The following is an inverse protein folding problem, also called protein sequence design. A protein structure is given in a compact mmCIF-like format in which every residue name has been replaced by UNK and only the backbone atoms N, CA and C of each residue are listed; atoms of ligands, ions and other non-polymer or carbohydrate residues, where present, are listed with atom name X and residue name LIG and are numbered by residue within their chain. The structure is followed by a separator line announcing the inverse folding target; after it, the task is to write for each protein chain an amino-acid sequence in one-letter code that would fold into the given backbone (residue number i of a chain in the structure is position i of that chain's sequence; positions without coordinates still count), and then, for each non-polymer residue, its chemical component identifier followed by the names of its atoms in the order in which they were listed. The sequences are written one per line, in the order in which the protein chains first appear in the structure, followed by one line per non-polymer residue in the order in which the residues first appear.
data_IF_310290982658
#
_entry.id   IF_310290982658
#
_cell.length_a   1.000
_cell.length_b   1.000
_cell.length_c   1.000
_cell.angle_alpha   90.00
_cell.angle_beta   90.00
_cell.angle_gamma   90.00
#
_symmetry.space_group_name_H-M   'P 1'
#
loop_
_entity.id
_entity.type
_entity.pdbx_description
1 polymer ?
#
# COMPACT_ATOMS: atom_id res chain seq x y z
N UNK A 1 25.56 -1.79 1.80
CA UNK A 1 25.42 -2.74 1.04
C UNK A 1 26.36 -3.60 0.87
N UNK A 2 26.46 -5.07 0.84
CA UNK A 2 27.37 -6.17 1.28
C UNK A 2 27.94 -6.20 -0.28
N UNK A 3 28.74 -6.62 -0.70
CA UNK A 3 28.87 -7.22 -1.94
C UNK A 3 28.36 -7.78 -2.59
N UNK A 4 28.07 -8.86 -1.79
CA UNK A 4 26.82 -10.14 -2.28
C UNK A 4 25.15 -9.48 -2.96
N UNK A 5 24.83 -8.16 -2.66
CA UNK A 5 23.81 -7.48 -2.79
C UNK A 5 23.98 -6.63 -4.32
N UNK A 6 25.01 -6.53 -4.34
CA UNK A 6 25.26 -5.62 -5.66
C UNK A 6 25.66 -6.44 -7.26
N UNK A 7 26.05 -7.94 -7.04
CA UNK A 7 25.50 -8.41 -7.91
C UNK A 7 24.54 -8.95 -8.47
N UNK A 8 23.43 -8.59 -8.50
CA UNK A 8 22.21 -9.30 -8.91
C UNK A 8 20.79 -7.75 -8.61
N UNK A 9 21.76 -6.40 -9.44
CA UNK A 9 20.15 -5.64 -9.19
C UNK A 9 19.09 -5.75 -10.39
N UNK A 10 18.24 -5.85 -10.11
CA UNK A 10 17.00 -6.32 -11.02
C UNK A 10 16.82 -5.08 -11.96
N UNK A 11 16.26 -5.65 -13.36
CA UNK A 11 15.93 -4.27 -14.19
C UNK A 11 15.07 -3.21 -13.92
N UNK A 12 15.59 -2.19 -14.12
CA UNK A 12 14.13 -1.04 -13.83
C UNK A 12 12.84 -1.34 -14.41
N UNK A 13 12.70 -2.14 -15.24
CA UNK A 13 11.19 -2.66 -16.10
C UNK A 13 10.87 -3.82 -14.79
N UNK A 14 11.23 -4.66 -14.24
CA UNK A 14 11.32 -6.06 -13.56
C UNK A 14 10.53 -5.00 -12.21
N UNK A 15 11.40 -4.23 -11.61
CA UNK A 15 11.10 -3.20 -10.50
C UNK A 15 9.75 -2.42 -10.32
N UNK A 16 9.19 -1.60 -12.01
CA UNK A 16 8.25 -1.33 -12.10
C UNK A 16 6.95 -2.01 -12.07
N UNK A 17 7.23 -3.04 -13.14
CA UNK A 17 6.76 -4.38 -13.52
C UNK A 17 5.88 -5.30 -11.53
N UNK A 18 6.72 -5.29 -10.63
CA UNK A 18 6.16 -5.17 -10.01
C UNK A 18 5.53 -4.56 -8.57
N UNK A 19 5.97 -3.37 -8.99
CA UNK A 19 5.17 -1.81 -8.45
C UNK A 19 3.75 -1.78 -9.00
N UNK A 20 3.45 -2.13 -10.38
CA UNK A 20 2.48 -2.24 -10.85
C UNK A 20 1.71 -3.36 -10.39
N UNK A 21 1.71 -4.76 -10.07
CA UNK A 21 1.34 -5.90 -10.15
C UNK A 21 0.49 -5.48 -8.61
N UNK A 22 1.69 -4.99 -7.76
CA UNK A 22 1.39 -4.77 -6.56
C UNK A 22 0.03 -4.06 -6.52
N UNK A 23 0.07 -3.15 -6.94
CA UNK A 23 -1.11 -1.84 -6.60
C UNK A 23 -2.42 -2.52 -7.73
N UNK A 24 -2.16 -3.33 -8.80
CA UNK A 24 -3.28 -3.39 -9.35
C UNK A 24 -3.81 -4.06 -8.04
N UNK A 25 -3.13 -5.24 -7.69
CA UNK A 25 -3.77 -6.63 -6.93
C UNK A 25 -4.48 -5.83 -5.78
N UNK A 26 -3.90 -4.75 -5.11
CA UNK A 26 -4.48 -4.07 -3.98
C UNK A 26 -5.69 -2.93 -4.13
N UNK A 27 -5.48 -3.09 -4.96
CA UNK A 27 -7.23 -2.28 -5.76
C UNK A 27 -8.10 -3.16 -5.37
N UNK A 28 -7.77 -4.26 -5.92
CA UNK A 28 -9.08 -5.41 -5.76
C UNK A 28 -9.82 -5.77 -4.23
N UNK A 29 -9.21 -5.95 -3.39
CA UNK A 29 -9.86 -6.36 -2.28
C UNK A 29 -11.26 -5.37 -1.76
N UNK A 30 -11.86 -4.59 -2.02
CA UNK A 30 -12.76 -3.62 -1.39
C UNK A 30 -14.12 -4.66 -1.66
N UNK A 31 -14.01 -4.60 -2.46
CA UNK A 31 -15.45 -5.67 -2.53
C UNK A 31 -15.58 -6.98 -2.25
N UNK A 32 -14.24 -7.52 -2.01
CA UNK A 32 -14.46 -8.66 -1.27
C UNK A 32 -14.52 -8.86 0.34
N UNK A 33 -13.97 -7.77 0.90
CA UNK A 33 -13.73 -7.44 2.23
C UNK A 33 -15.74 -7.25 2.61
N UNK A 34 -16.76 -6.06 1.69
CA UNK A 34 -17.57 -5.77 1.92
C UNK A 34 -18.42 -7.28 1.89
N UNK A 35 -18.27 -8.48 1.01
CA UNK A 35 -19.23 -9.42 0.77
C UNK A 35 -18.63 -10.29 1.84
N UNK A 36 -17.00 -10.47 2.32
CA UNK A 36 -16.92 -11.11 3.14
C UNK A 36 -17.67 -10.79 4.97
N UNK A 37 -17.49 -9.30 4.72
CA UNK A 37 -18.37 -8.94 6.49
C UNK A 37 -19.70 -9.06 6.29
N UNK A 38 -20.20 -9.29 5.57
CA UNK A 38 -21.67 -9.54 5.05
C UNK A 38 -21.88 -10.94 5.67
N UNK A 39 -20.98 -12.18 4.46
CA UNK A 39 -21.25 -12.92 5.63
C UNK A 39 -20.87 -13.84 6.38
N UNK A 40 -19.83 -13.27 7.26
CA UNK A 40 -18.84 -12.90 8.61
C UNK A 40 -20.52 -12.02 9.42
N UNK A 41 -21.41 -11.59 9.06
CA UNK A 41 -21.92 -11.00 10.14
C UNK A 41 -21.54 -9.12 10.63
N UNK A 42 -20.46 -9.10 9.65
CA UNK A 42 -19.73 -8.00 11.15
C UNK A 42 -20.54 -6.39 10.17
N UNK A 43 -21.07 -6.00 11.16
CA UNK A 43 -21.77 -5.00 10.41
C UNK A 43 -22.28 -4.06 12.08
N UNK A 44 -22.35 -2.52 11.68
CA UNK A 44 -22.17 -2.26 12.77
C UNK A 44 -23.56 -1.60 13.77
N UNK A 45 -24.91 -2.58 13.07
CA UNK A 45 -26.24 -2.72 13.86
C UNK A 45 -26.14 -3.96 14.45
N UNK A 46 -24.81 -4.55 14.35
CA UNK A 46 -24.53 -5.94 15.16
C UNK A 46 -23.83 -5.58 15.88
N UNK A 47 -22.30 -5.30 16.13
CA UNK A 47 -21.58 -4.64 16.69
C UNK A 47 -21.87 -3.28 17.92
N UNK A 48 -22.40 -2.41 17.16
CA UNK A 48 -22.73 -1.08 17.66
C UNK A 48 -21.58 -0.40 18.22
N UNK A 49 -21.19 -0.19 19.39
CA UNK A 49 -19.83 0.44 19.69
C UNK A 49 -18.49 -0.42 19.47
N UNK A 50 -18.91 -1.30 19.87
CA UNK A 50 -17.79 -2.30 19.59
C UNK A 50 -17.47 -2.76 17.58
N UNK A 51 -17.37 -1.99 16.91
CA UNK A 51 -17.59 -2.37 15.51
C UNK A 51 -16.31 -2.02 15.23
N UNK A 52 -15.85 -0.83 15.56
CA UNK A 52 -14.60 -0.87 15.28
C UNK A 52 -13.36 -1.79 15.62
N UNK A 53 -13.52 -1.95 16.76
CA UNK A 53 -12.49 -3.25 17.44
C UNK A 53 -12.84 -4.12 16.51
N UNK A 54 -14.06 -4.91 16.38
CA UNK A 54 -14.58 -6.27 15.59
C UNK A 54 -13.97 -6.16 14.42
N UNK A 55 -13.78 -5.01 13.27
CA UNK A 55 -13.09 -4.99 12.10
C UNK A 55 -11.74 -4.79 12.04
N UNK A 56 -11.35 -4.24 13.34
CA UNK A 56 -9.68 -4.29 13.81
C UNK A 56 -9.16 -5.82 13.86
N UNK A 57 -9.85 -6.58 14.40
CA UNK A 57 -9.94 -7.58 15.03
C UNK A 57 -9.69 -8.79 13.97
N UNK A 58 -10.75 -8.21 13.15
CA UNK A 58 -10.81 -9.20 11.62
C UNK A 58 -9.69 -9.11 10.45
N UNK A 59 -9.37 -7.84 10.24
CA UNK A 59 -7.93 -7.72 9.82
C UNK A 59 -6.93 -7.71 9.97
N UNK A 60 -6.92 -8.08 11.87
CA UNK A 60 -6.00 -8.83 12.22
C UNK A 60 -5.05 -10.15 11.85
N UNK A 61 -6.36 -10.85 11.90
CA UNK A 61 -6.53 -12.21 11.60
C UNK A 61 -6.26 -12.43 10.23
N UNK A 62 -6.83 -11.37 9.05
CA UNK A 62 -6.14 -11.56 7.88
C UNK A 62 -4.53 -11.13 7.46
N UNK A 63 -4.64 -9.86 8.51
CA UNK A 63 -2.85 -9.85 7.72
C UNK A 63 -1.93 -10.79 8.86
N UNK A 64 -2.54 -11.30 9.40
CA UNK A 64 -1.73 -12.85 10.26
C UNK A 64 -1.38 -14.45 9.26
N UNK A 65 -2.68 -14.22 8.74
CA UNK A 65 -2.39 -15.37 7.82
C UNK A 65 -1.56 -14.86 6.66
N UNK A 66 -1.53 -13.81 6.02
CA UNK A 66 -1.00 -13.17 5.15
C UNK A 66 0.26 -13.54 5.51
N UNK A 67 0.97 -12.84 6.47
CA UNK A 67 2.51 -13.11 7.33
C UNK A 67 2.55 -14.49 6.98
N UNK A 68 2.30 -15.64 7.66
CA UNK A 68 2.22 -16.95 7.44
C UNK A 68 2.49 -17.23 6.32
N UNK A 69 1.55 -16.48 5.16
CA UNK A 69 1.42 -17.48 4.01
C UNK A 69 2.87 -16.83 3.04
N UNK A 70 3.44 -15.29 3.74
CA UNK A 70 4.99 -14.72 3.26
C UNK A 70 5.30 -15.78 3.80
N UNK A 71 6.03 -15.95 4.70
CA UNK A 71 7.07 -16.85 5.24
C UNK A 71 6.94 -18.32 5.00
N UNK A 72 5.36 -18.83 4.64
CA UNK A 72 5.79 -20.04 3.60
C UNK A 72 6.41 -19.82 2.69
N UNK A 73 5.91 -18.99 1.97
CA UNK A 73 6.94 -18.64 0.38
C UNK A 73 8.33 -18.29 0.58
N UNK A 74 8.69 -17.61 1.86
CA UNK A 74 9.90 -17.28 1.79
C UNK A 74 10.88 -18.41 1.90
N UNK A 75 10.22 -19.30 3.04
CA UNK A 75 11.28 -20.82 2.74
C UNK A 75 11.30 -21.37 1.61
N UNK A 76 10.25 -21.49 1.13
CA UNK A 76 10.22 -22.52 -0.27
C UNK A 76 11.16 -21.70 -1.82
N UNK A 77 11.38 -20.73 -1.45
CA UNK A 77 12.63 -20.04 -1.80
C UNK A 77 14.40 -20.07 -1.39
N UNK A 78 13.99 -20.84 -0.74
CA UNK A 78 15.13 -21.32 0.24
C UNK A 78 15.78 -19.84 1.19
N UNK A 79 14.92 -18.98 1.65
CA UNK A 79 15.18 -18.46 2.46
C UNK A 79 15.07 -18.58 4.31
N UNK A 80 16.28 -18.63 4.60
CA UNK A 80 16.34 -18.50 6.06
C UNK A 80 14.91 -17.94 6.84
N UNK A 81 14.01 -17.99 7.35
CA UNK A 81 13.15 -16.95 7.73
C UNK A 81 13.25 -16.70 9.57
N UNK A 82 14.47 -17.57 10.01
CA UNK A 82 14.53 -17.17 11.17
C UNK A 82 15.83 -16.87 11.78
N UNK A 83 16.63 -16.83 10.88
CA UNK A 83 18.28 -16.35 10.63
C UNK A 83 17.99 -14.70 10.52
N UNK A 84 17.89 -14.00 11.68
CA UNK A 84 17.99 -12.29 11.72
C UNK A 84 18.53 -12.26 12.56
N UNK A 85 19.52 -11.13 12.18
CA UNK A 85 19.80 -10.24 13.52
C UNK A 85 19.56 -9.76 14.18
N UNK A 86 19.71 -9.70 16.04
CA UNK A 86 19.36 -8.57 16.76
C UNK A 86 18.59 -7.05 16.28
N UNK A 87 19.61 -6.60 15.56
CA UNK A 87 19.43 -5.33 15.51
C UNK A 87 17.91 -5.29 14.23
N UNK A 88 18.13 -6.40 13.04
CA UNK A 88 17.14 -6.34 12.04
C UNK A 88 16.10 -6.51 12.57
N UNK A 89 15.52 -7.64 13.62
CA UNK A 89 14.49 -7.98 14.75
C UNK A 89 13.81 -6.51 15.18
N UNK A 90 14.97 -5.57 15.71
CA UNK A 90 14.36 -4.60 16.28
C UNK A 90 13.32 -3.42 15.14
N UNK A 91 14.08 -3.62 13.88
CA UNK A 91 13.91 -2.60 12.48
C UNK A 91 12.63 -3.10 12.46
N UNK A 92 12.61 -5.07 11.85
CA UNK A 92 11.12 -5.40 11.65
C UNK A 92 10.10 -5.04 12.52
N UNK A 93 10.03 -5.28 13.74
CA UNK A 93 9.17 -5.20 15.12
C UNK A 93 8.76 -3.40 14.84
N UNK A 94 9.74 -2.51 14.80
CA UNK A 94 9.00 -1.44 14.74
C UNK A 94 8.67 -1.27 13.50
N UNK A 95 8.54 -1.51 12.49
CA UNK A 95 8.13 -2.00 11.31
C UNK A 95 6.80 -2.02 10.97
N UNK A 96 6.72 -3.33 11.67
CA UNK A 96 5.21 -4.10 12.17
C UNK A 96 4.47 -3.03 12.46
N UNK A 97 5.10 -2.59 13.74
CA UNK A 97 3.80 -1.90 14.41
C UNK A 97 4.00 -0.58 13.93
N UNK A 98 4.61 0.01 13.19
CA UNK A 98 4.22 1.14 12.19
C UNK A 98 3.22 1.46 11.17
N UNK A 99 3.76 -0.15 10.46
CA UNK A 99 3.15 -0.08 8.86
C UNK A 99 1.48 -0.73 8.86
N UNK A 100 1.39 -1.54 10.22
CA UNK A 100 0.58 -2.58 9.69
C UNK A 100 -0.63 -2.39 11.41
N UNK A 101 0.11 -2.21 12.64
CA UNK A 101 -0.38 -1.72 13.32
C UNK A 101 -1.14 -0.31 13.69
N UNK A 102 -0.17 0.63 13.56
CA UNK A 102 -0.44 2.22 13.92
C UNK A 102 -1.32 2.73 12.53
N UNK A 103 -0.67 2.65 11.45
CA UNK A 103 -1.42 2.77 10.16
C UNK A 103 -2.26 2.48 9.63
N UNK A 104 -2.45 0.95 10.19
CA UNK A 104 -4.06 0.66 9.83
C UNK A 104 -5.01 1.00 11.07
N UNK A 105 -4.61 0.90 11.91
CA UNK A 105 -5.37 1.65 13.11
C UNK A 105 -5.87 3.00 12.91
N UNK A 106 -5.32 4.00 12.35
CA UNK A 106 -5.63 5.19 11.75
C UNK A 106 -6.55 5.17 10.66
N UNK A 107 -6.34 4.69 9.62
CA UNK A 107 -6.97 4.26 8.36
C UNK A 107 -8.04 3.50 8.36
N UNK A 108 -8.80 2.94 9.44
CA UNK A 108 -10.03 2.54 9.60
C UNK A 108 -10.61 3.35 10.64
N UNK A 109 -10.09 4.09 11.60
CA UNK A 109 -10.82 4.96 12.61
C UNK A 109 -11.25 6.56 11.23
N UNK A 110 -10.40 6.58 10.64
CA UNK A 110 -10.69 7.65 9.75
C UNK A 110 -11.56 6.76 8.53
N UNK A 111 -11.80 5.75 8.09
CA UNK A 111 -12.78 4.97 7.67
C UNK A 111 -14.28 5.19 7.90
N UNK A 112 -14.17 4.97 9.22
CA UNK A 112 -15.70 5.08 9.74
C UNK A 112 -15.87 6.63 9.71
N UNK A 113 -15.31 7.13 10.34
CA UNK A 113 -15.64 8.81 10.12
C UNK A 113 -15.94 10.02 9.29
N UNK A 114 -15.03 9.14 7.74
CA UNK A 114 -15.29 9.96 6.63
C UNK A 114 -16.47 9.56 6.00
N UNK A 115 -17.32 10.10 5.68
CA UNK A 115 -19.04 9.96 4.82
C UNK A 115 -18.71 9.63 3.29
N UNK A 116 -17.48 10.17 2.58
CA UNK A 116 -17.44 10.22 1.71
C UNK A 116 -16.10 9.02 1.32
N UNK A 117 -16.38 7.44 0.44
CA UNK A 117 -15.27 6.63 0.10
C UNK A 117 -14.39 7.33 -0.97
N UNK A 118 -15.00 8.27 -1.70
CA UNK A 118 -13.93 9.10 -2.58
C UNK A 118 -12.95 9.90 -1.44
N UNK A 119 -13.47 10.61 -0.95
CA UNK A 119 -12.55 10.96 0.08
C UNK A 119 -11.94 10.23 0.44
N UNK A 120 -11.92 9.68 1.30
CA UNK A 120 -10.87 8.23 2.19
C UNK A 120 -9.96 7.77 0.79
N UNK A 121 -10.44 7.47 -0.37
CA UNK A 121 -9.47 6.71 -1.14
C UNK A 121 -8.85 7.85 -1.98
N UNK A 122 -9.13 9.61 -2.22
CA UNK A 122 -8.69 10.35 -2.24
C UNK A 122 -7.31 10.68 -1.46
N UNK A 123 -7.88 10.60 -0.14
CA UNK A 123 -6.83 11.11 1.09
C UNK A 123 -5.94 9.84 1.56
N UNK A 124 -6.26 8.35 1.19
CA UNK A 124 -5.28 7.47 1.43
C UNK A 124 -4.15 7.57 0.42
N UNK A 125 -3.89 8.35 -0.56
CA UNK A 125 -2.93 8.90 -1.73
C UNK A 125 -1.67 9.57 -1.36
N UNK A 126 -2.13 10.59 -0.44
CA UNK A 126 -1.31 11.44 0.80
C UNK A 126 0.06 10.61 0.69
N UNK A 127 -0.16 9.22 1.08
CA UNK A 127 1.10 8.23 1.09
C UNK A 127 2.19 8.53 0.00
N UNK A 128 1.87 8.88 -1.15
CA UNK A 128 2.54 9.52 -2.41
C UNK A 128 3.79 10.60 -2.10
N UNK A 129 2.83 11.99 -1.63
CA UNK A 129 3.55 12.76 -1.50
C UNK A 129 4.32 12.69 0.00
N UNK A 130 3.36 12.27 1.40
CA UNK A 130 4.89 11.77 1.90
C UNK A 130 5.98 11.04 1.63
N UNK A 131 6.09 9.93 0.97
CA UNK A 131 7.17 9.05 0.26
C UNK A 131 7.71 9.91 -0.32
N UNK A 132 7.71 11.29 -1.23
CA UNK A 132 7.86 11.68 -2.39
C UNK A 132 8.87 12.64 -1.33
N UNK A 133 8.39 13.39 -0.05
CA UNK A 133 8.80 14.77 0.61
C UNK A 133 9.98 13.94 1.18
N UNK A 134 9.66 12.35 2.42
CA UNK A 134 10.85 12.09 2.72
C UNK A 134 11.74 11.41 1.86
N UNK A 135 12.11 11.05 0.80
CA UNK A 135 12.35 10.69 -0.10
C UNK A 135 13.73 11.78 -0.63
N UNK A 136 13.16 13.12 -0.69
CA UNK A 136 13.83 14.01 -0.88
C UNK A 136 14.93 14.63 0.38
N UNK A 137 14.39 14.30 1.49
CA UNK A 137 15.20 14.84 2.76
C UNK A 137 16.42 14.09 3.32
N UNK A 138 15.64 12.61 2.93
CA UNK A 138 16.50 11.38 3.15
C UNK A 138 18.09 10.56 2.66
N UNK A 139 17.11 11.05 1.15
CA UNK A 139 18.21 9.90 0.16
C UNK A 139 18.46 11.40 -0.92
N UNK A 140 20.16 11.45 -1.33
CA UNK A 140 20.75 12.17 -2.01
C UNK A 140 20.03 12.25 -3.91
N UNK A 141 19.81 11.25 -4.15
CA UNK A 141 19.70 10.29 -5.19
C UNK A 141 18.28 10.26 -5.48
N UNK A 142 17.17 10.65 -4.39
CA UNK A 142 16.22 10.61 -4.88
C UNK A 142 15.20 12.19 -4.46
N UNK A 143 15.76 13.28 -5.01
CA UNK A 143 15.37 14.71 -5.08
C UNK A 143 14.48 14.93 -5.92
N UNK A 144 13.47 15.44 -5.36
CA UNK A 144 12.09 15.97 -5.95
C UNK A 144 12.21 17.17 -6.91
N UNK A 145 12.43 17.25 -7.53
CA UNK A 145 12.38 17.73 -9.05
C UNK A 145 11.20 18.28 -9.83
N UNK A 146 11.11 19.58 -9.97
CA UNK A 146 10.07 20.71 -10.71
C UNK A 146 9.28 19.44 -11.05
N UNK A 147 9.85 18.73 -12.54
CA UNK A 147 8.96 17.55 -13.17
C UNK A 147 8.45 16.45 -12.20
N UNK A 148 8.75 16.15 -10.74
CA UNK A 148 8.38 14.80 -10.19
C UNK A 148 7.20 15.84 -9.66
N UNK A 149 7.10 17.12 -9.08
CA UNK A 149 6.07 17.91 -8.17
C UNK A 149 4.87 17.88 -9.64
N UNK A 150 5.27 18.09 -10.83
CA UNK A 150 4.19 18.35 -11.78
C UNK A 150 3.63 17.04 -12.01
N UNK A 151 4.57 15.99 -12.39
CA UNK A 151 3.90 14.66 -11.91
C UNK A 151 2.90 14.03 -11.08
N UNK A 152 3.75 14.52 -9.93
CA UNK A 152 2.57 14.34 -8.53
C UNK A 152 1.40 14.94 -8.89
N UNK A 153 1.33 16.39 -9.04
CA UNK A 153 -0.16 17.08 -8.94
C UNK A 153 -0.92 16.28 -10.25
N UNK A 154 -0.07 16.32 -11.14
CA UNK A 154 -1.14 15.55 -12.25
C UNK A 154 -1.43 13.99 -11.96
N UNK A 155 -0.59 13.26 -11.42
CA UNK A 155 -1.44 12.09 -11.24
C UNK A 155 -2.52 12.21 -9.92
N UNK A 156 -1.98 13.42 -9.11
CA UNK A 156 -3.35 13.33 -8.01
C UNK A 156 -4.72 13.79 -8.64
N UNK A 157 -4.68 15.06 -9.59
CA UNK A 157 -5.90 15.53 -10.46
C UNK A 157 -6.46 14.28 -11.36
N UNK A 158 -5.63 13.21 -12.11
CA UNK A 158 -5.87 11.87 -12.13
C UNK A 158 -7.21 11.34 -11.51
N UNK A 159 -6.50 11.10 -10.29
CA UNK A 159 -7.00 10.40 -9.33
C UNK A 159 -8.80 11.07 -8.78
N UNK A 160 -8.09 12.54 -8.71
CA UNK A 160 -9.77 12.76 -8.09
C UNK A 160 -10.74 13.14 -9.52
N UNK A 161 -9.97 12.91 -10.41
CA UNK A 161 -11.40 13.07 -12.04
C UNK A 161 -11.67 11.50 -12.32
N UNK A 162 -11.09 10.86 -11.57
CA UNK A 162 -11.54 8.84 -11.57
C UNK A 162 -12.10 8.66 -10.69
N UNK A 163 -12.55 9.75 -9.58
CA UNK A 163 -13.54 9.21 -8.96
C UNK A 163 -14.78 10.06 -8.98
N UNK A 164 -14.89 11.15 -9.50
CA UNK A 164 -15.83 12.36 -9.82
C UNK A 164 -16.95 11.83 -10.90
N UNK A 165 -17.46 9.94 -10.20
CA UNK A 165 -18.51 9.10 -11.00
C UNK A 165 -19.89 9.55 -10.29
N UNK A 166 -20.83 9.72 -10.74
CA UNK A 166 -22.15 9.58 -10.17
C UNK A 166 -22.42 10.81 -9.15
N UNK A 167 -22.36 11.76 -9.61
CA UNK A 167 -22.79 12.89 -9.01
C UNK A 167 -22.20 13.63 -7.14
N UNK A 168 -21.20 13.07 -7.22
CA UNK A 168 -20.74 13.43 -5.92
C UNK A 168 -20.03 15.04 -6.34
N UNK A 169 -20.61 15.96 -5.51
CA UNK A 169 -20.14 17.22 -5.12
C UNK A 169 -18.64 17.82 -4.79
N UNK A 170 -18.08 18.49 -5.71
CA UNK A 170 -17.06 18.75 -5.14
C UNK A 170 -16.54 19.61 -3.46
N UNK A 171 -18.06 20.08 -3.07
CA UNK A 171 -18.43 20.52 -1.76
C UNK A 171 -17.89 19.69 -0.78
N UNK A 172 -18.31 17.91 -0.94
CA UNK A 172 -18.15 17.20 -0.04
C UNK A 172 -16.80 16.60 0.17
N UNK A 173 -15.69 17.28 -0.87
CA UNK A 173 -14.38 16.95 -0.42
C UNK A 173 -13.69 18.02 0.54
N UNK A 174 -14.21 18.92 0.97
CA UNK A 174 -13.94 19.68 1.87
C UNK A 174 -14.42 19.77 2.95
N UNK A 175 -15.01 18.82 3.17
CA UNK A 175 -15.27 18.75 4.85
C UNK A 175 -14.10 17.90 5.64
N UNK A 176 -13.34 19.04 6.69
CA UNK A 176 -12.31 18.83 7.90
C UNK A 176 -12.72 17.98 8.79
N UNK A 177 -12.54 16.70 9.04
CA UNK A 177 -12.51 16.24 10.43
C UNK A 177 -11.05 15.84 11.08
N UNK A 178 -10.81 15.81 11.90
CA UNK A 178 -9.93 15.82 12.78
C UNK A 178 -9.89 14.11 12.62
N UNK A 179 -10.57 13.51 13.21
CA UNK A 179 -10.69 11.78 13.48
C UNK A 179 -11.34 11.25 11.76
N UNK A 180 -11.30 12.30 11.15
CA UNK A 180 -11.57 11.18 9.61
C UNK A 180 -10.34 11.97 8.60
N UNK A 181 -10.16 12.97 7.94
CA UNK A 181 -9.46 13.24 6.95
C UNK A 181 -8.11 13.46 7.71
N UNK A 182 -7.57 14.51 8.79
CA UNK A 182 -6.45 14.12 10.13
C UNK A 182 -6.00 12.89 9.93
N UNK A 183 -6.73 11.76 10.36
CA UNK A 183 -6.18 10.66 10.53
C UNK A 183 -5.89 9.79 9.67
N UNK A 184 -6.74 10.17 8.39
CA UNK A 184 -6.11 9.58 7.07
C UNK A 184 -4.85 9.92 6.50
N UNK A 185 -4.61 11.36 6.71
CA UNK A 185 -3.32 11.88 6.90
C UNK A 185 -2.05 11.43 7.65
N UNK A 186 -2.56 10.83 8.46
CA UNK A 186 -1.61 10.51 9.78
C UNK A 186 -0.84 8.64 9.14
N UNK A 187 -2.20 8.47 8.85
CA UNK A 187 -2.08 6.99 7.94
C UNK A 187 -1.16 7.12 6.39
N UNK A 188 -1.46 8.40 5.93
CA UNK A 188 -0.51 8.47 4.51
C UNK A 188 1.18 8.44 4.86
N UNK A 189 1.49 9.27 6.02
CA UNK A 189 2.74 9.58 6.61
C UNK A 189 3.16 8.68 7.09
N UNK A 190 2.31 7.48 8.20
CA UNK A 190 2.86 6.64 8.88
C UNK A 190 3.11 5.26 7.55
N UNK A 191 1.96 5.28 6.46
CA UNK A 191 2.94 4.50 5.45
C UNK A 191 3.68 4.83 4.70
N UNK A 192 4.35 5.68 4.40
CA UNK A 192 5.34 6.24 3.47
C UNK A 192 6.42 6.07 4.56
N UNK A 193 6.59 6.68 6.04
CA UNK A 193 7.65 6.32 6.64
C UNK A 193 8.17 4.32 6.81
N UNK A 194 7.09 3.75 6.96
CA UNK A 194 7.22 2.25 6.75
C UNK A 194 7.93 1.83 5.82
N UNK A 195 7.63 2.91 4.21
CA UNK A 195 8.02 2.15 3.13
C UNK A 195 9.41 2.61 3.19
N UNK A 196 10.06 3.22 3.65
CA UNK A 196 10.99 3.97 3.41
C UNK A 196 11.94 3.05 4.53
N UNK A 197 11.30 2.86 5.54
CA UNK A 197 12.12 1.82 6.65
C UNK A 197 12.22 0.42 5.82
N UNK A 198 11.09 0.14 5.26
CA UNK A 198 11.34 -1.45 4.78
C UNK A 198 12.57 -1.34 3.39
N UNK A 199 12.46 -0.09 2.47
CA UNK A 199 14.36 0.38 1.69
C UNK A 199 15.18 -0.42 2.62
N UNK A 200 15.20 0.16 3.89
CA UNK A 200 16.23 0.84 4.23
C UNK A 200 16.62 -0.84 5.14
N UNK A 201 15.50 -1.52 5.89
CA UNK A 201 15.82 -3.07 5.92
C UNK A 201 16.26 -3.96 5.21
N UNK A 202 15.34 -4.02 3.87
CA UNK A 202 15.56 -4.42 2.58
C UNK A 202 17.30 -4.86 2.06
N UNK A 203 17.59 -3.44 2.56
CA UNK A 203 19.32 -3.73 2.06
C UNK A 203 20.24 -4.97 2.93
N UNK A 204 19.36 -5.43 4.04
CA UNK A 204 20.15 -6.46 4.43
C UNK A 204 19.33 -7.81 4.48
N UNK A 205 18.01 -7.50 4.42
CA UNK A 205 17.36 -8.67 5.04
C UNK A 205 16.60 -9.03 3.62
N UNK A 206 15.84 -10.12 3.15
CA UNK A 206 15.07 -10.50 2.91
C UNK A 206 13.67 -10.08 2.69
N UNK A 207 13.38 -9.48 1.46
CA UNK A 207 12.04 -8.64 1.54
C UNK A 207 10.67 -10.04 1.54
N UNK A 208 10.97 -10.52 1.26
CA UNK A 208 9.29 -11.88 2.01
C UNK A 208 9.88 -12.20 3.02
N UNK A 209 10.96 -12.77 3.77
CA UNK A 209 11.30 -12.72 5.26
C UNK A 209 10.75 -11.16 6.05
N UNK A 210 11.16 -10.26 5.63
CA UNK A 210 10.85 -8.75 6.59
C UNK A 210 9.29 -8.76 6.04
N UNK A 211 8.84 -9.05 4.78
CA UNK A 211 7.11 -8.99 5.88
C UNK A 211 6.34 -9.69 5.80
N UNK A 212 6.43 -11.03 5.62
CA UNK A 212 5.95 -11.88 6.93
C UNK A 212 6.31 -11.82 7.89
N UNK A 213 7.36 -11.10 8.69
CA UNK A 213 7.54 -11.23 10.20
C UNK A 213 6.55 -9.52 10.65
N UNK A 214 7.14 -8.66 9.43
CA UNK A 214 6.27 -7.36 9.74
C UNK A 214 4.11 -7.64 9.79
N UNK A 215 4.07 -8.67 8.88
CA UNK A 215 2.76 -8.86 8.68
C UNK A 215 2.47 -9.03 10.04
N UNK A 216 3.15 -10.59 10.88
CA UNK A 216 2.58 -11.06 11.61
C UNK A 216 2.79 -10.02 13.11
N UNK A 217 3.93 -9.44 13.27
CA UNK A 217 4.25 -8.83 14.50
C UNK A 217 3.59 -8.00 14.73
N UNK A 218 2.71 -7.13 13.37
CA UNK A 218 1.81 -5.93 13.24
C UNK A 218 0.35 -6.35 13.56
N UNK A 219 0.34 -7.66 13.05
CA UNK A 219 -1.15 -8.24 13.14
C UNK A 219 -1.68 -8.14 14.59
N UNK A 220 -0.41 -8.85 15.21
CA UNK A 220 -0.51 -8.74 16.63
C UNK A 220 -0.83 -7.52 17.64
N UNK A 221 -0.25 -6.66 17.03
CA UNK A 221 -0.46 -5.36 17.57
C UNK A 221 -1.51 -4.87 17.62
N UNK A 222 -2.46 -5.25 16.33
CA UNK A 222 -3.53 -4.28 15.60
C UNK A 222 -4.82 -5.18 16.48
N UNK A 223 -4.42 -6.82 16.49
CA UNK A 223 -5.53 -7.47 17.52
C UNK A 223 -5.64 -6.80 19.06
N UNK A 224 -4.59 -6.96 18.92
CA UNK A 224 -4.64 -6.29 20.88
C UNK A 224 -5.35 -5.19 20.61
N UNK A 225 -5.30 -4.12 19.76
CA UNK A 225 -5.98 -3.10 20.07
C UNK A 225 -7.74 -2.75 20.00
N UNK A 226 -7.60 -4.05 18.43
CA UNK A 226 -8.99 -4.32 18.44
C UNK A 226 -9.92 -4.84 19.32
N UNK A 227 -9.17 -5.59 19.97
CA UNK A 227 -9.57 -6.70 21.08
C UNK A 227 -9.78 -5.50 22.65
N UNK A 228 -8.97 -4.77 23.35
CA UNK A 228 -9.41 -3.54 24.27
C UNK A 228 -10.61 -2.65 23.58
N UNK A 229 -10.70 -2.48 22.38
CA UNK A 229 -12.20 -2.05 21.58
C UNK A 229 -12.84 -2.99 21.55
N UNK A 230 -13.43 -4.41 22.38
CA UNK A 230 -14.04 -5.11 22.13
C UNK A 230 -14.50 -6.36 21.60
N UNK A 231 -13.64 -6.24 19.80
CA UNK A 231 -13.63 -6.95 19.49
C UNK A 231 -12.82 -8.25 19.47
N UNK A 232 -13.94 -9.27 19.19
CA UNK A 232 -13.95 -10.77 19.61
C UNK A 232 -13.65 -11.45 18.49
N UNK A 233 -12.57 -12.51 17.96
CA UNK A 233 -12.70 -13.51 16.80
C UNK A 233 -13.75 -14.58 17.16
N UNK A 234 -14.04 -15.01 18.26
CA UNK A 234 -15.38 -16.00 18.62
C UNK A 234 -16.85 -15.39 18.42
N UNK A 235 -16.72 -13.77 18.26
CA UNK A 235 -18.18 -13.43 17.81
C UNK A 235 -18.34 -13.17 16.63
N UNK A 236 -17.51 -13.97 15.38
CA UNK A 236 -17.57 -14.19 14.12
C UNK A 236 -18.35 -15.05 13.85
N UNK A 237 -19.36 -15.09 12.62
CA UNK A 237 -20.53 -15.91 12.14
C UNK A 237 -19.42 -16.38 11.24
N UNK A 238 -18.90 -17.62 11.82
CA UNK A 238 -17.62 -18.76 10.76
C UNK A 238 -18.56 -19.16 9.72
N UNK A 239 -18.34 -19.02 8.06
CA UNK A 239 -18.79 -19.98 7.47
C UNK A 239 -18.05 -19.75 6.76
N UNK A 240 -18.21 -21.20 5.73
CA UNK A 240 -16.93 -21.87 4.91
C UNK A 240 -16.96 -20.97 3.80
N UNK A 241 -17.86 -20.14 3.10
CA UNK A 241 -17.63 -18.74 2.46
C UNK A 241 -16.78 -17.81 2.92
N UNK A 242 -17.31 -17.41 4.20
CA UNK A 242 -16.32 -16.60 5.27
C UNK A 242 -15.00 -16.57 5.01
N UNK A 243 -14.64 -17.82 5.26
CA UNK A 243 -13.48 -18.67 5.87
C UNK A 243 -12.43 -18.46 4.46
N UNK A 244 -13.05 -19.09 3.43
CA UNK A 244 -12.50 -18.86 1.67
C UNK A 244 -12.19 -17.46 1.32
N UNK A 245 -12.90 -16.54 1.75
CA UNK A 245 -12.81 -15.06 1.67
C UNK A 245 -11.63 -14.65 2.27
N UNK A 246 -11.71 -14.53 3.56
CA UNK A 246 -10.80 -14.14 4.33
C UNK A 246 -9.33 -14.65 4.31
N UNK A 247 -9.12 -16.27 3.48
CA UNK A 247 -8.03 -16.67 3.12
C UNK A 247 -7.82 -16.11 1.62
N UNK A 248 -8.76 -15.82 0.64
CA UNK A 248 -8.30 -15.22 -0.75
C UNK A 248 -7.64 -13.58 -0.28
N UNK A 249 -8.04 -13.22 0.74
CA UNK A 249 -7.84 -12.02 0.99
C UNK A 249 -6.50 -11.54 1.63
N UNK A 250 -6.54 -12.65 2.42
CA UNK A 250 -4.83 -12.57 3.17
C UNK A 250 -3.80 -13.06 1.99
N UNK A 251 -4.14 -13.88 1.25
CA UNK A 251 -3.33 -14.26 -0.33
C UNK A 251 -3.36 -12.81 -1.07
N UNK A 252 -4.22 -11.96 -1.85
CA UNK A 252 -4.75 -10.65 -1.97
C UNK A 252 -3.59 -9.82 -0.88
N UNK A 253 -3.32 -10.06 -0.19
CA UNK A 253 -2.45 -9.35 1.03
C UNK A 253 -1.16 -9.24 0.87
N UNK A 254 -0.63 -10.99 1.21
CA UNK A 254 0.66 -11.39 1.49
C UNK A 254 1.53 -10.88 -0.17
N UNK A 255 0.98 -11.73 -1.14
CA UNK A 255 1.28 -10.90 -3.01
C UNK A 255 2.33 -9.58 -2.76
N UNK A 256 0.74 -8.92 -2.84
CA UNK A 256 1.23 -7.24 -3.12
C UNK A 256 2.07 -6.54 -2.07
N UNK A 257 1.97 -6.57 -1.13
CA UNK A 257 2.93 -6.30 0.26
C UNK A 257 4.14 -6.71 0.07
N UNK A 258 4.52 -8.23 -0.45
CA UNK A 258 5.98 -8.80 -0.44
C UNK A 258 6.49 -7.88 -2.16
N UNK A 259 5.91 -7.80 -3.12
CA UNK A 259 6.02 -7.25 -4.09
C UNK A 259 6.52 -5.64 -4.13
N UNK A 260 5.65 -4.85 -3.26
CA UNK A 260 5.40 -3.68 -2.92
C UNK A 260 6.79 -3.33 -2.19
N UNK A 261 6.89 -4.43 -1.13
CA UNK A 261 8.63 -3.45 -0.28
C UNK A 261 9.77 -4.10 -1.06
N UNK A 262 9.75 -5.21 -1.91
CA UNK A 262 10.83 -5.45 -2.66
C UNK A 262 11.10 -5.16 -3.35
N UNK A 263 10.07 -4.09 -4.40
CA UNK A 263 10.27 -3.20 -5.50
C UNK A 263 10.78 -2.06 -4.84
N UNK A 264 10.21 -1.34 -3.79
CA UNK A 264 10.81 -0.35 -2.44
C UNK A 264 12.10 -0.46 -2.17
N UNK A 265 12.32 -1.59 -1.78
CA UNK A 265 14.09 -1.85 -1.57
C UNK A 265 14.89 -1.24 -2.72
N UNK A 266 14.95 -1.61 -4.16
CA UNK A 266 15.49 -1.33 -5.30
C UNK A 266 15.81 -0.21 -5.99
N UNK A 267 14.21 0.61 -6.01
CA UNK A 267 14.11 1.59 -6.67
C UNK A 267 14.09 3.00 -5.93
N UNK A 268 14.03 3.78 -6.62
CA UNK A 268 14.13 5.59 -5.78
C UNK A 268 12.28 5.36 -5.47
N UNK A 269 12.55 6.26 -3.82
CA UNK A 269 11.10 5.98 -3.04
C UNK A 269 9.88 6.94 -3.78
N UNK A 270 10.63 8.12 -4.03
CA UNK A 270 10.00 8.63 -4.59
C UNK A 270 9.20 8.57 -5.93
N UNK A 271 9.99 7.98 -6.87
CA UNK A 271 9.78 7.15 -8.36
C UNK A 271 8.87 6.18 -8.10
N UNK A 272 9.16 5.04 -7.48
CA UNK A 272 8.13 3.79 -6.98
C UNK A 272 6.69 4.30 -6.30
N UNK A 273 6.40 5.17 -5.21
CA UNK A 273 5.54 5.52 -5.14
C UNK A 273 4.37 5.71 -5.61
N UNK A 274 5.08 6.43 -7.05
CA UNK A 274 4.07 7.38 -8.26
C UNK A 274 3.13 6.02 -8.49
N UNK A 275 3.74 4.87 -7.99
CA UNK A 275 2.54 3.74 -9.30
C UNK A 275 1.85 3.68 -8.32
N UNK A 276 1.56 4.09 -6.92
CA UNK A 276 0.12 3.57 -5.96
C UNK A 276 -1.12 4.71 -6.50
N UNK A 277 -1.18 5.19 -7.27
CA UNK A 277 -1.80 5.75 -8.08
C UNK A 277 -2.93 4.87 -8.71
N UNK A 278 -2.36 3.57 -9.41
CA UNK A 278 -3.19 2.69 -9.87
C UNK A 278 -3.88 1.64 -8.91
N UNK A 279 -3.75 1.64 -7.69
CA UNK A 279 -4.40 0.70 -6.76
C UNK A 279 -6.13 1.61 -6.86
N UNK A 280 -6.48 2.84 -7.02
CA UNK A 280 -7.62 3.19 -6.48
C UNK A 280 -8.23 2.98 -8.32
N UNK A 281 -7.68 3.58 -9.27
CA UNK A 281 -7.65 2.92 -10.55
C UNK A 281 -8.35 1.83 -11.20
N UNK A 282 -7.37 0.47 -10.45
CA UNK A 282 -8.08 -0.71 -10.13
C UNK A 282 -8.60 -1.27 -10.21
N UNK A 283 -9.00 -0.27 -8.61
CA UNK A 283 -10.74 -0.95 -8.16
C UNK A 283 -11.70 -0.23 -8.58
N UNK A 284 -11.70 0.62 -9.37
CA UNK A 284 -12.48 1.55 -10.50
C UNK A 284 -12.42 0.33 -11.60
N UNK A 285 -11.68 -0.30 -11.88
CA UNK A 285 -11.66 -0.89 -13.06
C UNK A 285 -12.94 -2.09 -12.87
N UNK A 286 -12.43 -3.13 -11.90
CA UNK A 286 -13.08 -4.47 -11.18
C UNK A 286 -14.22 -3.74 -10.93
N UNK A 287 -14.40 -2.78 -10.52
CA UNK A 287 -16.17 -2.24 -10.25
C UNK A 287 -16.90 -2.19 -11.58
N UNK A 288 -16.28 -2.03 -12.48
CA UNK A 288 -16.61 -1.64 -14.22
C UNK A 288 -17.25 -3.47 -14.79
N UNK A 289 -15.96 -4.11 -14.08
CA UNK A 289 -16.07 -5.69 -14.64
C UNK A 289 -17.27 -6.36 -13.83
N UNK A 290 -17.72 -5.97 -12.51
CA UNK A 290 -18.95 -6.17 -12.04
C UNK A 290 -20.10 -5.92 -12.21
N UNK A 291 -20.06 -5.16 -13.39
CA UNK A 291 -21.58 -4.20 -13.57
C UNK A 291 -21.41 -2.79 -13.23
N UNK A 292 -20.50 -2.20 -12.79
CA UNK A 292 -20.80 -0.50 -12.69
C UNK A 292 -20.66 0.51 -14.38
N UNK A 293 -20.95 1.05 -14.49
CA UNK A 293 -20.96 2.11 -15.60
C UNK A 293 -19.44 2.27 -15.90
N UNK A 294 -18.96 1.83 -16.86
CA UNK A 294 -17.87 2.62 -17.01
C UNK A 294 -18.22 4.32 -17.67
N UNK A 295 -17.29 4.95 -17.32
CA UNK A 295 -17.61 6.79 -16.98
C UNK A 295 -15.93 7.18 -18.21
N UNK A 296 -16.23 8.00 -19.15
CA UNK A 296 -15.65 9.28 -19.66
C UNK A 296 -14.21 9.60 -18.49
N UNK A 297 -14.84 9.94 -17.28
CA UNK A 297 -13.97 10.54 -15.90
C UNK A 297 -13.14 9.85 -15.58
N UNK A 298 -13.33 8.00 -15.51
CA UNK A 298 -12.27 7.01 -15.33
C UNK A 298 -11.50 6.75 -16.59
N UNK A 299 -11.70 7.01 -17.74
CA UNK A 299 -10.95 7.11 -18.82
C UNK A 299 -9.29 8.22 -18.68
N UNK A 300 -10.02 9.28 -18.60
CA UNK A 300 -9.34 10.69 -18.54
C UNK A 300 -8.46 10.57 -17.31
N UNK A 301 -8.83 10.22 -16.04
CA UNK A 301 -8.08 10.02 -14.59
C UNK A 301 -7.28 8.93 -14.96
N UNK A 302 -7.27 7.67 -15.97
CA UNK A 302 -6.26 6.93 -16.26
C UNK A 302 -5.10 7.48 -17.06
N UNK A 303 -5.51 8.20 -18.14
CA UNK A 303 -4.75 8.67 -18.77
C UNK A 303 -3.87 9.90 -18.22
N UNK A 304 -4.43 10.56 -17.05
CA UNK A 304 -3.31 11.31 -16.01
C UNK A 304 -2.65 10.46 -15.41
N UNK A 305 -3.00 9.77 -14.64
CA UNK A 305 -2.11 8.88 -14.18
C UNK A 305 -1.08 8.16 -14.65
N UNK A 306 -1.44 7.66 -15.91
CA UNK A 306 0.04 7.03 -16.87
C UNK A 306 0.88 8.07 -17.19
N UNK A 307 0.23 9.30 -17.46
CA UNK A 307 1.49 10.63 -17.46
C UNK A 307 2.07 10.94 -16.38
N UNK A 308 1.59 11.06 -15.63
CA UNK A 308 2.42 10.89 -14.53
C UNK A 308 3.28 10.01 -13.94
N UNK A 309 3.23 8.82 -14.08
CA UNK A 309 4.44 8.13 -14.15
C UNK A 309 5.22 7.73 -14.71
N UNK A 310 4.80 8.14 -16.38
CA UNK A 310 5.80 8.81 -17.39
C UNK A 310 6.73 9.77 -16.95
N UNK A 311 5.87 11.02 -16.52
CA UNK A 311 6.92 12.15 -16.33
C UNK A 311 7.88 11.64 -15.21
N UNK A 312 6.68 11.35 -14.60
CA UNK A 312 8.65 11.22 -12.91
C UNK A 312 9.30 10.14 -13.21
N UNK A 313 9.49 8.45 -13.87
CA UNK A 313 10.02 7.94 -14.13
C UNK A 313 11.00 8.45 -15.47
N UNK A 314 11.05 9.66 -16.08
CA UNK A 314 11.75 10.22 -16.84
C UNK A 314 13.43 10.20 -15.87
N UNK A 315 14.13 9.40 -16.66
CA UNK A 315 15.58 9.67 -16.53
C UNK A 315 16.29 11.25 -16.52
N UNK A 316 16.91 12.04 -15.57
CA UNK A 316 17.24 13.01 -16.05
C UNK A 316 18.12 13.23 -17.13
N UNK A 317 18.21 14.89 -18.07
CA UNK A 317 18.52 14.60 -19.17
C UNK A 317 20.49 14.53 -19.42
N UNK A 318 20.92 14.88 -17.99
CA UNK A 318 22.56 14.67 -17.57
C UNK A 318 22.76 12.95 -17.73
N UNK A 319 21.74 12.22 -17.46
CA UNK A 319 22.36 10.53 -17.75
C UNK A 319 22.12 9.77 -19.05
N UNK A 320 21.01 10.86 -19.52
CA UNK A 320 21.02 10.49 -21.21
C UNK A 320 22.10 11.16 -21.91
N UNK A 321 22.42 12.02 -21.62
CA UNK A 321 24.11 12.82 -22.48
C UNK A 321 25.85 11.50 -21.67
N UNK A 322 24.93 11.39 -20.53
CA UNK A 322 26.32 10.02 -20.29
C UNK A 322 26.27 9.07 -20.98
N UNK A 323 25.00 8.36 -20.94
CA UNK A 323 24.75 7.14 -21.86
C UNK A 323 24.98 7.29 -23.30
N UNK A 324 24.62 8.39 -24.09
CA UNK A 324 24.95 9.03 -25.32
C UNK A 324 27.00 8.55 -25.45
N UNK A 325 27.18 9.85 -24.75
CA UNK A 325 28.62 9.74 -24.37
C UNK A 325 29.69 8.52 -24.54
N UNK A 326 28.67 7.43 -23.15
CA UNK A 326 29.33 6.18 -23.10
C UNK A 326 29.07 5.34 -24.62
N UNK A 327 28.48 5.29 -25.19
CA UNK A 327 28.38 4.43 -26.60
C UNK A 327 28.73 5.04 -27.27
N UNK A 328 29.11 6.47 -27.59
CA UNK A 328 30.20 6.56 -28.59
C UNK A 328 31.77 6.26 -28.76
N UNK A 329 32.41 6.37 -26.69
CA UNK A 329 33.75 5.55 -26.48
C UNK A 329 33.68 4.07 -26.47
N UNK A 330 32.59 3.57 -27.10
CA UNK A 330 32.66 1.92 -27.83
C UNK A 330 32.24 1.91 -28.65
N UNK A 331 32.69 2.37 -29.43
CA UNK A 331 32.62 2.41 -31.23
C UNK A 331 34.14 2.82 -31.49
#
# INVERSE_FOLDING_TARGET
MTDALKKNVPKATTIAAAAVIANIILGTPFKLIKVMNNEMKISPEIFGNHYLGQVLATISLRFFIAGIMTLIFAKFIKQNIFNIKKRQWREVIIMGLLSTTAAYFFFNIANVNITSTINSTILAQSTIFFAAILAHFAYKNDKLTPIKMIGLVVGFMGLIISQLTGGVRLSDMFSFSLTGEGFMLIYGLLAALATMLAKRIGSTLNSFVMTGWNLIIGSLGLYIIGFIMGGRLSAINWTVTGGALLTILAAASAIPFSLWYWAAQYGNLGEITVYKFIMPISGSILAVLLGESFTASLMVGLALVCLSIILINRPPKLEKIKESVRKVDRV
#
